data_IF_052190750404
#
_entry.id   IF_052190750404
#
_cell.length_a   1.000
_cell.length_b   1.000
_cell.length_c   1.000
_cell.angle_alpha   90.00
_cell.angle_beta   90.00
_cell.angle_gamma   90.00
#
_symmetry.space_group_name_H-M   'P 1'
#
loop_
_entity.id
_entity.type
_entity.pdbx_description
1 polymer ?
#
# COMPACT_ATOMS: atom_id res chain seq x y z
N UNK A 1 79.91 -58.56 48.55
CA UNK A 1 79.42 -59.84 48.28
C UNK A 1 78.37 -59.91 49.40
N UNK A 2 76.99 -60.25 49.34
CA UNK A 2 75.85 -60.08 49.99
C UNK A 2 74.24 -59.86 49.11
N UNK A 3 73.59 -60.69 48.27
CA UNK A 3 72.82 -61.07 48.07
C UNK A 3 71.44 -60.25 48.69
N UNK A 4 70.45 -60.01 47.14
CA UNK A 4 69.24 -60.13 46.54
C UNK A 4 68.14 -59.85 47.65
N UNK A 5 66.73 -59.13 46.96
CA UNK A 5 66.43 -59.83 45.88
C UNK A 5 65.37 -59.21 44.99
N UNK A 6 65.34 -59.87 43.86
CA UNK A 6 64.06 -59.36 42.61
C UNK A 6 62.96 -59.57 42.70
N UNK A 7 61.99 -58.83 42.54
CA UNK A 7 60.94 -58.69 42.25
C UNK A 7 60.40 -58.69 40.98
N UNK A 8 59.80 -59.88 40.27
CA UNK A 8 59.43 -59.85 39.14
C UNK A 8 57.61 -59.50 39.51
N UNK A 9 56.92 -58.71 38.18
CA UNK A 9 55.63 -58.76 38.47
C UNK A 9 55.00 -58.64 37.11
N UNK A 10 54.83 -60.10 36.60
CA UNK A 10 54.20 -59.86 35.22
C UNK A 10 52.90 -58.91 35.05
N UNK A 11 52.99 -58.06 33.67
CA UNK A 11 51.52 -58.09 33.12
C UNK A 11 51.37 -58.28 31.65
N UNK A 12 50.13 -59.01 32.01
CA UNK A 12 50.05 -59.95 31.09
C UNK A 12 49.05 -59.09 29.81
N UNK A 13 49.26 -59.21 28.37
CA UNK A 13 48.91 -58.66 27.59
C UNK A 13 47.64 -59.17 26.58
N UNK A 14 46.32 -58.14 26.72
CA UNK A 14 45.10 -58.66 26.36
C UNK A 14 45.51 -58.00 25.24
N UNK A 15 45.32 -58.52 23.97
CA UNK A 15 44.94 -58.11 22.27
C UNK A 15 43.70 -58.00 22.50
N UNK A 16 43.13 -56.75 21.73
CA UNK A 16 41.39 -56.75 21.58
C UNK A 16 41.82 -55.58 20.42
N UNK A 17 41.45 -56.57 18.92
CA UNK A 17 41.31 -55.80 17.92
C UNK A 17 39.46 -54.97 17.85
N UNK A 18 39.58 -53.82 17.57
CA UNK A 18 38.58 -53.57 17.43
C UNK A 18 38.61 -52.08 16.44
N UNK A 19 38.32 -52.76 15.21
CA UNK A 19 38.02 -51.82 13.93
C UNK A 19 37.92 -50.38 13.85
N UNK A 20 38.83 -50.24 12.64
CA UNK A 20 38.91 -48.74 12.40
C UNK A 20 37.84 -48.52 11.14
N UNK A 21 36.74 -47.51 11.73
CA UNK A 21 35.49 -47.13 11.20
C UNK A 21 35.94 -46.33 10.13
N UNK A 22 35.41 -46.35 8.61
CA UNK A 22 35.68 -45.43 7.32
C UNK A 22 35.47 -44.03 7.52
N UNK A 23 35.97 -42.81 7.41
CA UNK A 23 35.89 -41.36 7.79
C UNK A 23 35.10 -41.15 6.76
N UNK A 24 33.80 -41.31 6.63
CA UNK A 24 32.39 -40.45 6.04
C UNK A 24 33.03 -39.35 5.38
N UNK A 25 33.18 -38.74 3.80
CA UNK A 25 33.00 -37.45 3.17
C UNK A 25 32.53 -36.30 3.77
N UNK A 26 33.12 -35.57 4.35
CA UNK A 26 32.50 -34.11 4.50
C UNK A 26 31.61 -33.70 3.66
N UNK A 27 30.03 -33.89 3.43
CA UNK A 27 29.18 -33.34 2.95
C UNK A 27 29.28 -32.08 3.13
N UNK A 28 29.94 -31.26 2.15
CA UNK A 28 29.98 -29.36 2.74
C UNK A 28 28.33 -29.28 2.49
N UNK A 29 27.32 -29.68 3.30
CA UNK A 29 26.18 -28.99 2.78
C UNK A 29 26.24 -27.15 2.46
N UNK A 30 25.90 -27.37 1.23
CA UNK A 30 25.58 -25.57 0.77
C UNK A 30 24.10 -25.54 2.38
N UNK A 31 25.16 -24.19 3.04
CA UNK A 31 23.86 -23.67 3.96
C UNK A 31 22.86 -23.08 2.99
N UNK A 32 21.81 -23.51 2.90
CA UNK A 32 20.89 -22.60 1.96
C UNK A 32 20.29 -21.81 2.80
N UNK A 33 21.39 -20.41 2.09
CA UNK A 33 20.92 -19.22 3.24
C UNK A 33 19.46 -19.15 3.27
N UNK A 34 18.61 -19.55 4.30
CA UNK A 34 17.56 -18.95 4.84
C UNK A 34 17.45 -17.13 4.77
N UNK A 35 16.58 -17.33 3.22
CA UNK A 35 16.31 -15.60 3.30
C UNK A 35 15.26 -15.14 4.48
N UNK A 36 16.45 -13.96 4.81
CA UNK A 36 15.99 -13.10 5.92
C UNK A 36 14.48 -12.43 5.87
N UNK A 37 13.09 -12.74 6.31
CA UNK A 37 11.86 -12.05 5.32
C UNK A 37 12.03 -10.54 5.05
N UNK A 38 11.22 -10.28 3.93
CA UNK A 38 11.47 -9.35 3.24
C UNK A 38 10.73 -8.14 4.23
N UNK A 39 11.94 -7.36 4.51
CA UNK A 39 11.36 -6.04 5.21
C UNK A 39 10.76 -5.24 4.62
N UNK A 40 9.50 -5.07 3.91
CA UNK A 40 8.32 -4.44 3.58
C UNK A 40 8.66 -3.11 3.86
N UNK A 41 8.83 -2.38 4.52
CA UNK A 41 8.97 -0.96 5.16
C UNK A 41 10.09 -0.56 5.85
N UNK A 42 10.49 0.65 5.02
CA UNK A 42 11.61 1.19 5.30
C UNK A 42 11.43 2.03 6.04
N UNK A 43 11.73 2.14 7.75
CA UNK A 43 11.29 3.32 8.73
C UNK A 43 11.56 4.65 8.09
N UNK A 44 12.59 4.73 7.54
CA UNK A 44 12.92 6.32 7.57
C UNK A 44 12.67 6.53 6.04
N UNK A 45 12.24 6.09 5.19
CA UNK A 45 11.29 6.38 3.95
C UNK A 45 9.96 7.38 4.27
N UNK A 46 9.82 8.35 3.56
CA UNK A 46 8.91 9.43 3.36
C UNK A 46 8.20 9.64 2.83
N UNK A 47 7.91 8.73 1.58
CA UNK A 47 7.26 8.97 0.63
C UNK A 47 6.66 7.72 0.65
N UNK A 48 5.71 7.12 -0.18
CA UNK A 48 4.81 5.38 -0.58
C UNK A 48 6.45 5.09 -1.25
N UNK A 49 6.75 5.58 -2.35
CA UNK A 49 7.87 4.77 -3.21
C UNK A 49 9.18 4.06 -1.93
N UNK A 50 9.61 5.58 -1.02
CA UNK A 50 10.33 5.23 -0.42
C UNK A 50 10.44 4.65 0.94
N UNK A 51 9.05 4.53 1.06
CA UNK A 51 8.63 3.64 2.63
C UNK A 51 8.41 1.79 2.37
N UNK A 52 8.38 1.95 1.13
CA UNK A 52 7.85 0.05 1.29
C UNK A 52 8.91 -0.42 -0.29
N UNK A 53 9.62 -0.98 -0.06
CA UNK A 53 10.55 -2.54 -0.62
C UNK A 53 9.28 -3.16 -1.54
N UNK A 54 9.67 -2.76 -2.72
CA UNK A 54 9.15 -3.97 -3.96
C UNK A 54 9.50 -5.41 -3.30
N UNK A 55 8.49 -6.71 -3.77
CA UNK A 55 8.73 -7.81 -4.03
C UNK A 55 9.90 -8.34 -4.23
N UNK A 56 10.86 -9.43 -3.63
CA UNK A 56 11.72 -9.61 -5.14
C UNK A 56 11.01 -10.45 -6.11
N UNK A 57 12.14 -9.93 -7.09
CA UNK A 57 12.13 -9.52 -8.41
C UNK A 57 11.30 -8.59 -9.24
N UNK A 58 10.98 -7.87 -8.74
CA UNK A 58 9.67 -7.24 -8.76
C UNK A 58 10.46 -5.75 -8.80
N UNK A 59 10.06 -5.27 -9.41
CA UNK A 59 10.14 -3.82 -10.13
C UNK A 59 9.40 -2.84 -10.38
N UNK A 60 9.53 -1.22 -9.94
CA UNK A 60 8.73 -0.85 -9.60
C UNK A 60 8.40 -0.08 -11.32
N UNK A 61 7.19 0.06 -11.84
CA UNK A 61 6.96 0.44 -13.55
C UNK A 61 7.47 1.49 -13.71
N UNK A 62 7.66 2.20 -14.47
CA UNK A 62 7.99 3.53 -15.15
C UNK A 62 6.85 4.40 -15.28
N UNK A 63 7.43 5.32 -14.53
CA UNK A 63 6.23 6.59 -14.95
C UNK A 63 6.80 7.76 -15.39
N UNK A 64 5.76 8.27 -16.20
CA UNK A 64 6.31 9.83 -16.36
C UNK A 64 6.54 10.91 -15.18
N UNK A 65 7.22 11.81 -15.43
CA UNK A 65 7.85 13.26 -14.60
C UNK A 65 6.80 14.13 -14.26
N UNK A 66 5.26 14.01 -15.16
CA UNK A 66 4.25 14.65 -14.46
C UNK A 66 2.89 14.01 -14.57
N UNK A 67 3.21 12.98 -14.35
CA UNK A 67 1.99 12.31 -13.97
C UNK A 67 1.22 12.31 -12.94
N UNK A 68 -0.62 11.67 -12.55
CA UNK A 68 -1.19 11.46 -12.03
C UNK A 68 -0.26 10.46 -10.69
N UNK A 69 0.31 9.52 -11.44
CA UNK A 69 0.70 8.02 -10.99
C UNK A 69 2.15 8.43 -10.51
N UNK A 70 2.81 9.47 -10.67
CA UNK A 70 3.80 9.58 -9.84
C UNK A 70 3.25 10.64 -8.85
N UNK A 71 2.67 11.47 -8.65
CA UNK A 71 1.98 12.33 -7.65
C UNK A 71 1.93 11.05 -6.15
N UNK A 72 1.34 10.13 -6.64
CA UNK A 72 0.90 9.09 -6.04
C UNK A 72 1.54 8.20 -5.50
N UNK A 73 2.32 8.23 -6.46
CA UNK A 73 3.93 7.13 -5.56
C UNK A 73 4.88 7.94 -4.59
N UNK A 74 4.56 9.53 -4.83
CA UNK A 74 5.67 10.39 -4.13
C UNK A 74 4.97 10.86 -2.84
N UNK A 75 3.33 10.19 -2.54
CA UNK A 75 2.78 11.02 -1.48
C UNK A 75 3.57 11.02 -0.52
N UNK A 76 3.77 11.79 0.24
CA UNK A 76 4.26 12.51 1.62
C UNK A 76 3.72 11.45 2.76
N UNK A 77 4.27 11.08 3.89
CA UNK A 77 4.06 10.11 4.68
C UNK A 77 4.68 10.89 6.27
N UNK A 78 3.45 10.24 7.31
CA UNK A 78 4.26 10.53 8.14
C UNK A 78 4.91 9.65 8.86
N UNK A 79 6.03 10.11 9.63
CA UNK A 79 7.18 8.90 10.68
C UNK A 79 6.55 7.40 10.24
N UNK A 80 6.64 6.70 10.74
CA UNK A 80 7.10 5.15 10.51
C UNK A 80 6.32 4.95 12.27
N UNK A 81 5.00 4.06 12.21
CA UNK A 81 4.09 3.69 13.36
C UNK A 81 3.28 4.63 13.78
N UNK A 82 2.84 6.00 12.63
CA UNK A 82 1.94 7.18 13.15
C UNK A 82 0.42 6.05 12.93
N UNK A 83 -0.10 6.98 13.76
CA UNK A 83 -1.49 6.47 14.15
C UNK A 83 -2.26 7.19 13.01
N UNK A 84 -3.47 6.61 12.53
CA UNK A 84 -4.63 7.56 12.02
C UNK A 84 -5.52 8.48 12.51
N UNK A 85 -5.50 9.12 12.35
CA UNK A 85 -6.71 10.39 12.92
C UNK A 85 -8.01 10.38 12.36
N UNK A 86 -9.28 10.36 13.24
CA UNK A 86 -10.41 10.31 12.66
C UNK A 86 -10.23 12.22 12.58
N UNK A 87 -11.31 13.09 11.71
CA UNK A 87 -11.11 13.94 11.85
C UNK A 87 -11.61 14.87 13.19
N UNK A 88 -12.03 14.36 14.04
CA UNK A 88 -12.50 14.63 15.10
C UNK A 88 -10.77 14.72 16.27
N UNK A 89 -9.73 14.22 15.84
CA UNK A 89 -8.57 14.56 16.14
C UNK A 89 -8.34 12.53 16.65
N UNK A 90 -9.60 11.98 16.95
CA UNK A 90 -10.00 10.71 17.44
C UNK A 90 -8.99 9.53 17.01
N UNK A 91 -8.25 8.80 17.78
CA UNK A 91 -7.19 7.78 17.15
C UNK A 91 -7.79 6.66 16.55
N UNK A 92 -7.33 6.27 15.40
CA UNK A 92 -8.28 5.48 15.13
C UNK A 92 -7.64 3.57 15.33
N UNK A 93 -8.07 3.04 15.72
CA UNK A 93 -7.88 1.29 16.39
C UNK A 93 -7.42 1.17 14.67
N UNK A 94 -6.27 0.15 15.00
CA UNK A 94 -5.38 -0.61 13.40
C UNK A 94 -5.77 -1.90 14.00
N UNK A 95 -6.46 -2.49 13.20
CA UNK A 95 -7.17 -3.81 13.27
C UNK A 95 -6.44 -4.70 11.81
N UNK A 96 -5.23 -4.19 11.86
CA UNK A 96 -4.10 -4.87 10.22
C UNK A 96 -4.77 -3.87 9.32
N UNK A 97 -5.37 -2.63 9.05
CA UNK A 97 -6.15 -1.71 8.11
C UNK A 97 -4.74 -1.23 7.80
N UNK A 98 -4.18 -0.55 8.24
CA UNK A 98 -2.98 0.18 7.21
C UNK A 98 -1.62 0.11 7.88
N UNK A 99 -0.78 0.05 7.13
CA UNK A 99 0.75 0.24 7.12
C UNK A 99 1.74 1.58 7.49
N UNK A 100 0.57 2.46 6.90
CA UNK A 100 1.26 4.28 6.70
C UNK A 100 0.22 4.67 6.82
N UNK A 101 0.69 6.44 7.31
CA UNK A 101 -0.53 7.43 7.24
C UNK A 101 0.40 8.32 6.43
N UNK A 102 -0.63 8.84 5.06
CA UNK A 102 -0.53 9.86 4.41
C UNK A 102 -0.17 11.32 5.48
N UNK A 103 0.73 11.89 5.02
CA UNK A 103 0.89 13.46 5.85
C UNK A 103 0.45 14.16 4.85
N UNK A 104 -1.22 14.44 4.86
CA UNK A 104 -2.26 15.26 4.24
C UNK A 104 -3.05 15.73 5.19
N UNK A 105 -3.03 16.98 5.63
CA UNK A 105 -3.94 17.45 6.72
C UNK A 105 -5.94 17.31 6.48
N UNK A 106 -6.40 16.46 7.38
CA UNK A 106 -7.58 15.96 7.06
C UNK A 106 -8.29 17.75 7.92
N UNK A 107 -9.48 18.37 7.06
CA UNK A 107 -10.35 19.28 8.17
C UNK A 107 -10.81 18.70 9.25
N UNK A 108 -11.17 19.43 10.17
CA UNK A 108 -12.13 19.51 11.64
C UNK A 108 -13.77 18.93 11.21
N UNK A 109 -13.54 18.59 10.06
CA UNK A 109 -15.05 18.47 10.11
C UNK A 109 -15.27 17.04 9.73
N UNK A 110 -16.23 16.59 9.24
CA UNK A 110 -16.48 15.21 9.26
C UNK A 110 -17.02 15.04 7.72
N UNK A 111 -15.43 15.65 6.62
CA UNK A 111 -15.88 15.44 5.35
C UNK A 111 -14.28 15.45 4.70
N UNK A 112 -13.98 14.46 3.65
CA UNK A 112 -12.70 14.09 3.26
C UNK A 112 -13.15 12.30 3.96
N UNK A 113 -14.01 11.89 3.81
CA UNK A 113 -14.30 10.29 3.85
C UNK A 113 -13.71 10.41 2.40
N UNK A 114 -13.99 8.46 1.77
CA UNK A 114 -13.52 7.67 0.76
C UNK A 114 -12.95 8.45 -0.35
N UNK A 115 -13.97 8.83 -0.70
CA UNK A 115 -14.55 9.64 -1.96
C UNK A 115 -13.75 11.01 -2.40
N UNK A 116 -13.65 11.46 -1.07
CA UNK A 116 -13.53 13.12 -1.09
C UNK A 116 -12.29 13.32 -1.15
N UNK A 117 -11.27 12.15 -0.46
CA UNK A 117 -9.33 11.85 -0.34
C UNK A 117 -9.34 11.63 -2.02
N UNK A 118 -10.25 10.95 -2.87
CA UNK A 118 -9.65 10.57 -4.24
C UNK A 118 -9.53 11.95 -4.98
N UNK A 119 -11.20 11.95 -4.88
CA UNK A 119 -10.93 13.79 -5.07
C UNK A 119 -9.80 14.78 -5.18
N UNK A 120 -9.65 14.85 -4.16
CA UNK A 120 -8.65 15.81 -3.01
C UNK A 120 -7.12 15.37 -4.05
N UNK A 121 -6.87 14.42 -3.96
CA UNK A 121 -5.35 13.30 -4.75
C UNK A 121 -5.53 14.07 -6.05
N UNK A 122 -6.57 13.79 -6.84
CA UNK A 122 -6.78 14.39 -8.27
C UNK A 122 -6.70 15.66 -8.40
N UNK A 123 -7.16 16.81 -7.79
CA UNK A 123 -7.40 18.03 -7.43
C UNK A 123 -6.12 19.03 -6.92
N UNK A 124 -5.60 18.65 -6.50
CA UNK A 124 -4.21 18.71 -5.83
C UNK A 124 -3.27 18.59 -6.82
N UNK A 125 -2.87 17.23 -7.55
CA UNK A 125 -2.48 17.04 -8.73
C UNK A 125 -2.37 17.94 -9.51
N UNK A 126 -3.94 18.29 -9.94
CA UNK A 126 -4.03 18.97 -11.25
C UNK A 126 -3.79 20.60 -11.12
N UNK A 127 -3.57 20.69 -9.63
CA UNK A 127 -3.75 22.37 -9.34
C UNK A 127 -1.83 22.46 -9.33
N UNK A 128 -1.21 20.94 -8.63
CA UNK A 128 0.22 21.99 -8.79
C UNK A 128 1.11 22.11 -10.52
N UNK A 129 0.56 21.27 -11.19
CA UNK A 129 0.24 21.11 -12.59
C UNK A 129 -0.46 23.12 -13.22
N UNK A 130 -0.77 23.52 -12.44
CA UNK A 130 -1.64 24.45 -13.01
C UNK A 130 -2.84 24.33 -13.65
N UNK A 131 -3.04 23.26 -13.95
CA UNK A 131 -3.99 22.93 -14.92
C UNK A 131 -5.57 23.00 -14.21
N UNK A 132 -5.95 24.54 -13.86
CA UNK A 132 -7.25 24.43 -13.02
C UNK A 132 -8.40 24.10 -13.87
N UNK A 133 -8.46 24.28 -15.30
CA UNK A 133 -9.31 24.41 -15.96
C UNK A 133 -9.78 22.33 -16.27
N UNK A 134 -9.30 21.87 -15.36
CA UNK A 134 -9.55 20.37 -15.22
C UNK A 134 -9.78 19.74 -14.10
N UNK A 135 -9.80 20.37 -12.64
CA UNK A 135 -10.42 20.74 -11.37
C UNK A 135 -11.84 20.42 -11.94
N UNK A 136 -12.54 19.34 -11.58
CA UNK A 136 -13.53 19.62 -11.86
C UNK A 136 -14.47 18.48 -11.33
N UNK A 137 -15.93 18.00 -10.61
CA UNK A 137 -16.15 16.66 -10.22
C UNK A 137 -17.57 16.80 -10.24
N UNK A 138 -18.44 15.88 -10.63
CA UNK A 138 -19.68 15.80 -10.65
C UNK A 138 -20.24 15.42 -9.46
N UNK A 139 -21.44 16.07 -9.36
CA UNK A 139 -22.60 15.94 -8.34
C UNK A 139 -23.10 14.47 -8.89
N UNK A 140 -24.07 13.81 -7.72
CA UNK A 140 -25.04 13.05 -8.31
C UNK A 140 -26.51 13.38 -9.10
N UNK A 141 -26.49 14.76 -9.01
CA UNK A 141 -27.70 14.70 -9.62
C UNK A 141 -27.47 15.35 -11.44
N UNK A 142 -26.45 15.03 -11.56
CA UNK A 142 -25.49 15.25 -13.19
C UNK A 142 -24.72 16.93 -13.51
N UNK A 143 -24.79 18.01 -12.49
CA UNK A 143 -24.16 19.23 -12.18
C UNK A 143 -22.91 19.06 -11.87
N UNK A 144 -22.00 19.39 -12.62
CA UNK A 144 -20.42 19.83 -12.66
C UNK A 144 -20.02 20.97 -11.73
N UNK A 145 -19.09 20.69 -10.52
CA UNK A 145 -18.47 22.04 -10.19
C UNK A 145 -17.27 22.19 -10.58
N UNK A 146 -16.89 23.04 -11.84
CA UNK A 146 -15.72 23.37 -11.71
C UNK A 146 -14.84 24.05 -11.22
N UNK A 147 -13.93 24.09 -10.90
CA UNK A 147 -12.72 25.02 -10.49
C UNK A 147 -12.83 26.16 -10.68
N UNK A 148 -12.42 26.36 -12.09
CA UNK A 148 -12.41 27.93 -13.02
C UNK A 148 -13.91 28.69 -12.82
N UNK A 149 -14.72 27.58 -12.82
CA UNK A 149 -16.01 28.24 -12.28
C UNK A 149 -16.65 28.97 -11.18
N UNK A 150 -16.12 27.93 -9.73
CA UNK A 150 -16.61 28.42 -8.30
C UNK A 150 -15.47 29.35 -8.33
N UNK A 151 -14.34 29.55 -8.68
CA UNK A 151 -13.07 30.58 -8.73
C UNK A 151 -13.67 31.93 -9.13
N UNK A 152 -14.07 32.12 -9.80
CA UNK A 152 -15.21 33.50 -10.28
C UNK A 152 -14.35 34.59 -9.98
N UNK A 153 -12.57 34.40 -11.22
CA UNK A 153 -12.00 35.26 -10.70
C UNK A 153 -11.06 35.36 -9.42
N UNK A 154 -11.16 34.98 -8.20
CA UNK A 154 -10.39 35.36 -7.16
C UNK A 154 -9.16 33.77 -7.74
N UNK A 155 -8.05 34.20 -6.96
CA UNK A 155 -6.73 34.14 -7.33
C UNK A 155 -6.78 32.26 -7.56
N UNK A 156 -5.89 31.58 -7.56
CA UNK A 156 -6.17 29.79 -7.25
C UNK A 156 -4.73 30.09 -6.61
N UNK A 157 -4.81 29.45 -5.15
CA UNK A 157 -3.81 29.49 -3.82
C UNK A 157 -4.73 28.64 -3.54
N UNK A 158 -4.05 27.84 -2.26
CA UNK A 158 -4.50 26.76 -1.35
C UNK A 158 -5.67 26.91 -1.06
N UNK A 159 -5.82 27.71 -0.21
CA UNK A 159 -7.20 28.10 0.59
C UNK A 159 -8.23 28.46 -0.42
N UNK A 160 -8.51 28.94 -1.76
CA UNK A 160 -9.55 28.82 -2.26
C UNK A 160 -9.83 27.33 -2.57
N UNK A 161 -8.84 26.92 -3.32
CA UNK A 161 -8.94 25.58 -3.48
C UNK A 161 -9.01 24.58 -2.51
N UNK A 162 -9.07 24.39 -0.91
CA UNK A 162 -9.63 23.95 -0.20
C UNK A 162 -11.08 24.34 0.32
N UNK A 163 -11.47 25.44 0.03
CA UNK A 163 -12.65 25.62 -0.21
C UNK A 163 -13.48 25.40 -1.18
N UNK A 164 -12.92 25.20 -2.41
CA UNK A 164 -13.83 24.74 -3.07
C UNK A 164 -14.00 23.17 -2.85
N UNK A 165 -12.97 22.70 -2.39
CA UNK A 165 -13.02 20.98 -2.07
C UNK A 165 -13.65 21.07 -1.34
N UNK A 166 -14.02 21.53 -0.01
CA UNK A 166 -15.06 21.85 0.73
C UNK A 166 -16.87 21.57 0.34
N UNK A 167 -16.83 22.48 -0.79
CA UNK A 167 -18.19 22.76 -1.33
C UNK A 167 -18.05 21.19 -2.61
N UNK A 168 -17.47 20.70 -2.79
CA UNK A 168 -17.39 19.43 -3.79
C UNK A 168 -17.50 18.35 -2.21
N UNK A 169 -16.90 17.73 -0.96
CA UNK A 169 -17.41 17.08 -0.22
C UNK A 169 -18.25 17.06 -0.20
N UNK A 170 -19.17 18.59 0.55
CA UNK A 170 -20.56 18.47 1.02
C UNK A 170 -21.75 17.83 -0.32
N UNK A 171 -21.11 17.83 -1.59
CA UNK A 171 -22.21 17.63 -2.56
C UNK A 171 -21.65 16.52 -3.76
N UNK A 172 -20.72 15.98 -3.41
CA UNK A 172 -20.10 14.93 -4.16
C UNK A 172 -20.30 13.70 -3.43
N UNK A 173 -20.26 12.50 -3.64
CA UNK A 173 -20.14 11.43 -3.12
C UNK A 173 -19.29 10.44 -4.03
N UNK A 174 -19.48 8.70 -3.17
CA UNK A 174 -18.78 7.94 -3.81
C UNK A 174 -19.50 7.08 -5.65
N UNK A 175 -21.25 7.45 -5.05
CA UNK A 175 -22.06 7.24 -6.84
C UNK A 175 -21.44 8.32 -7.67
N UNK A 176 -21.15 9.35 -7.26
CA UNK A 176 -21.10 10.73 -8.65
C UNK A 176 -20.00 10.70 -8.68
N UNK A 177 -18.85 10.46 -7.78
CA UNK A 177 -17.51 9.86 -8.26
C UNK A 177 -17.83 8.75 -9.52
N UNK A 178 -18.01 7.72 -8.91
CA UNK A 178 -18.19 6.31 -9.68
C UNK A 178 -18.77 6.72 -11.14
N UNK A 179 -19.96 7.34 -11.06
CA UNK A 179 -20.44 8.13 -12.28
C UNK A 179 -19.92 8.81 -13.12
N UNK A 180 -18.96 9.59 -12.54
CA UNK A 180 -17.58 10.59 -13.17
C UNK A 180 -16.36 9.58 -14.03
N UNK A 181 -16.30 8.59 -13.41
CA UNK A 181 -15.00 7.54 -13.37
C UNK A 181 -15.59 6.70 -14.66
N UNK A 182 -14.69 6.46 -15.97
CA UNK A 182 -14.72 5.57 -17.32
C UNK A 182 -14.38 4.31 -16.53
N UNK A 183 -14.76 3.13 -16.71
CA UNK A 183 -14.58 1.75 -16.78
C UNK A 183 -13.49 1.54 -17.24
N UNK A 184 -12.53 0.26 -16.85
CA UNK A 184 -11.38 -0.09 -16.99
C UNK A 184 -10.84 -1.55 -17.14
N UNK A 185 -10.91 -2.49 -18.39
CA UNK A 185 -10.17 -3.47 -17.86
C UNK A 185 -9.19 -3.91 -16.64
N UNK A 186 -9.08 -4.82 -16.05
CA UNK A 186 -8.13 -4.92 -14.63
C UNK A 186 -6.51 -5.16 -15.83
N UNK A 187 -6.60 -5.35 -16.86
CA UNK A 187 -5.18 -5.82 -17.34
C UNK A 187 -4.34 -4.52 -17.73
N UNK A 188 -5.06 -3.72 -17.43
CA UNK A 188 -4.73 -2.64 -18.15
C UNK A 188 -4.65 -1.66 -16.47
N UNK A 189 -4.89 -1.90 -15.62
CA UNK A 189 -3.85 -1.50 -14.35
C UNK A 189 -3.16 -0.46 -13.89
N UNK A 190 -3.28 0.86 -13.80
CA UNK A 190 -2.17 1.73 -13.77
C UNK A 190 -2.83 2.68 -12.42
N UNK A 191 -0.96 3.20 -11.68
CA UNK A 191 -1.53 4.24 -10.86
C UNK A 191 -2.19 4.79 -11.09
N UNK A 192 -3.32 5.78 -10.01
CA UNK A 192 -4.35 6.47 -9.86
C UNK A 192 -5.75 5.84 -10.66
N UNK A 193 -5.75 4.52 -10.88
CA UNK A 193 -7.18 3.86 -11.05
C UNK A 193 -7.76 3.76 -9.83
N UNK A 194 -8.83 4.05 -10.10
CA UNK A 194 -10.14 3.48 -8.54
C UNK A 194 -10.79 2.35 -8.53
N UNK A 195 -10.60 1.50 -7.55
CA UNK A 195 -11.57 0.55 -7.41
C UNK A 195 -12.97 0.77 -6.81
N UNK A 196 -13.82 0.87 -6.93
CA UNK A 196 -15.16 1.82 -6.80
C UNK A 196 -16.73 0.87 -6.78
N UNK A 197 -17.16 1.21 -5.68
CA UNK A 197 -18.64 0.57 -5.92
C UNK A 197 -19.52 1.62 -5.20
N UNK A 198 -20.73 1.29 -5.85
CA UNK A 198 -21.77 1.65 -4.96
C UNK A 198 -22.46 1.00 -3.67
N UNK A 199 -23.17 1.66 -2.99
CA UNK A 199 -23.91 0.26 -1.67
C UNK A 199 -24.07 -0.62 -2.33
N UNK A 200 -23.37 -1.87 -1.57
CA UNK A 200 -23.79 -2.90 -1.68
C UNK A 200 -25.34 -3.34 -0.93
N UNK A 201 -26.09 -4.24 -1.00
CA UNK A 201 -27.53 -4.55 -0.90
C UNK A 201 -26.95 -4.93 0.58
N UNK A 202 -28.40 -3.76 1.14
CA UNK A 202 -28.07 -3.59 2.71
C UNK A 202 -27.55 -3.01 3.50
N UNK A 203 -26.16 -1.57 2.64
CA UNK A 203 -25.61 -1.12 2.78
C UNK A 203 -26.26 0.52 2.69
N UNK A 204 -25.83 1.56 3.27
CA UNK A 204 -26.36 2.89 2.31
C UNK A 204 -25.73 4.08 1.85
N UNK A 205 -24.22 3.37 2.03
CA UNK A 205 -22.96 4.04 1.35
C UNK A 205 -22.25 2.84 0.34
N UNK A 206 -21.07 3.67 -0.50
CA UNK A 206 -20.69 2.59 -1.76
C UNK A 206 -18.68 3.02 -0.78
N UNK A 207 -18.16 2.45 -1.46
CA UNK A 207 -16.61 2.53 -1.09
C UNK A 207 -15.76 3.00 -2.29
N UNK A 208 -14.89 3.71 -1.66
CA UNK A 208 -13.67 3.97 -2.81
C UNK A 208 -12.63 3.67 -2.78
N UNK A 209 -11.01 2.89 -2.94
CA UNK A 209 -10.20 2.87 -2.90
C UNK A 209 -9.07 3.44 -4.02
N UNK A 210 -7.79 3.92 -3.93
CA UNK A 210 -7.53 4.00 -5.19
C UNK A 210 -5.66 3.56 -5.20
N UNK A 211 -5.18 3.33 -6.29
CA UNK A 211 -3.85 2.52 -6.33
C UNK A 211 -3.09 3.44 -6.52
N UNK A 212 -2.39 3.82 -5.50
CA UNK A 212 -0.83 4.54 -5.43
C UNK A 212 0.26 3.86 -5.86
N UNK A 213 0.57 3.15 -6.20
CA UNK A 213 2.20 2.14 -6.39
C UNK A 213 2.03 0.99 -7.71
N UNK A 214 2.55 0.59 -8.69
CA UNK A 214 2.69 -0.62 -9.31
C UNK A 214 3.53 -0.90 -9.40
N UNK A 215 4.30 -1.89 -9.90
CA UNK A 215 5.50 -3.28 -9.64
C UNK A 215 5.06 -4.19 -10.95
N UNK A 216 6.13 -4.76 -11.48
CA UNK A 216 5.78 -5.71 -12.03
C UNK A 216 7.51 -6.36 -12.20
N UNK A 217 7.11 -7.72 -12.18
CA UNK A 217 8.52 -8.61 -12.91
C UNK A 217 8.82 -9.12 -14.16
N UNK A 218 9.58 -9.91 -14.59
CA UNK A 218 9.86 -10.31 -15.66
C UNK A 218 9.33 -10.97 -16.58
N UNK A 219 8.58 -11.83 -15.47
CA UNK A 219 7.53 -12.78 -16.21
C UNK A 219 6.15 -11.92 -16.68
N UNK A 220 5.96 -10.51 -16.01
CA UNK A 220 4.76 -9.72 -16.63
C UNK A 220 3.49 -9.45 -15.49
N UNK A 221 4.20 -10.28 -14.39
CA UNK A 221 3.60 -10.60 -13.26
C UNK A 221 3.16 -9.20 -12.60
N UNK A 222 1.84 -8.42 -12.22
CA UNK A 222 2.21 -7.30 -11.83
C UNK A 222 1.77 -7.61 -10.24
N UNK A 223 2.28 -6.51 -9.35
CA UNK A 223 1.53 -5.93 -8.08
C UNK A 223 1.45 -4.58 -7.60
N UNK A 224 0.44 -4.11 -6.89
CA UNK A 224 0.11 -2.84 -6.96
C UNK A 224 -0.22 -2.56 -5.46
N UNK A 225 -0.10 -1.13 -4.81
CA UNK A 225 -0.54 -0.90 -3.65
C UNK A 225 -1.72 0.29 -3.42
N UNK A 226 -2.25 0.10 -2.72
CA UNK A 226 -3.71 0.46 -1.81
C UNK A 226 -3.72 2.04 -1.02
N UNK A 227 -4.23 2.78 -1.77
CA UNK A 227 -4.89 3.77 -0.39
C UNK A 227 -6.50 4.01 -0.02
N UNK A 228 -6.59 4.36 1.05
CA UNK A 228 -7.98 4.97 1.69
C UNK A 228 -8.15 5.95 2.29
N UNK A 229 -9.20 6.92 1.95
CA UNK A 229 -9.73 7.36 3.43
C UNK A 229 -11.14 6.51 3.94
N UNK A 230 -11.84 6.46 5.11
CA UNK A 230 -12.93 5.87 4.95
C UNK A 230 -13.96 6.98 5.52
N UNK A 231 -15.02 5.78 6.52
CA UNK A 231 -16.18 6.68 7.31
C UNK A 231 -16.68 6.35 8.54
N UNK A 232 -16.21 7.57 9.89
CA UNK A 232 -15.96 8.90 9.35
C UNK A 232 -14.98 8.96 9.08
N UNK A 233 -14.46 10.39 8.27
CA UNK A 233 -13.77 11.29 7.62
C UNK A 233 -12.42 10.83 8.27
N UNK A 234 -11.48 10.22 7.59
CA UNK A 234 -10.03 10.03 8.62
C UNK A 234 -8.83 10.45 7.84
N UNK A 235 -7.64 10.13 8.22
CA UNK A 235 -6.63 10.46 6.88
C UNK A 235 -6.27 9.14 6.00
N UNK A 236 -5.77 9.45 5.00
CA UNK A 236 -5.33 8.75 3.88
C UNK A 236 -3.97 7.43 4.39
N UNK A 237 -4.73 6.41 4.27
CA UNK A 237 -3.62 5.34 5.05
C UNK A 237 -3.22 4.82 3.52
N UNK A 238 -2.41 4.45 3.89
CA UNK A 238 -1.42 2.99 2.94
C UNK A 238 -2.80 1.45 3.38
N UNK A 239 -2.97 0.75 2.82
CA UNK A 239 -3.58 -0.52 3.05
C UNK A 239 -2.66 -1.74 3.30
N UNK A 240 -2.88 -2.52 4.64
CA UNK A 240 -2.22 -3.54 4.86
C UNK A 240 -3.29 -4.60 3.55
N UNK A 241 -2.38 -5.89 3.39
CA UNK A 241 -2.81 -6.57 2.54
C UNK A 241 -3.59 -7.73 3.34
N UNK A 242 -4.48 -7.92 3.43
CA UNK A 242 -5.51 -9.06 4.48
C UNK A 242 -4.57 -10.55 3.85
N UNK A 243 -4.66 -10.84 2.82
CA UNK A 243 -4.19 -11.84 2.40
C UNK A 243 -2.74 -12.40 2.44
N UNK A 244 -1.51 -11.28 3.10
CA UNK A 244 -0.24 -11.13 3.49
C UNK A 244 -0.22 -10.23 4.24
N UNK A 245 -0.50 -10.01 5.91
CA UNK A 245 -0.30 -8.83 6.44
C UNK A 245 1.28 -8.97 6.61
N UNK A 246 1.20 -7.24 6.92
CA UNK A 246 2.70 -6.43 6.99
C UNK A 246 3.00 -6.37 5.43
N UNK A 247 2.52 -6.99 4.29
CA UNK A 247 2.62 -6.66 2.75
C UNK A 247 1.81 -5.26 2.27
N UNK A 248 2.82 -4.71 1.97
CA UNK A 248 1.49 -3.43 1.44
C UNK A 248 1.23 -3.67 -0.23
N UNK A 249 1.72 -4.88 -0.88
CA UNK A 249 1.47 -5.28 -2.49
C UNK A 249 0.40 -6.41 -2.47
N UNK A 250 -0.43 -6.42 -3.44
CA UNK A 250 -1.60 -6.67 -3.62
C UNK A 250 -1.10 -7.47 -5.35
N UNK A 251 -1.72 -8.49 -5.57
CA UNK A 251 -1.34 -9.50 -7.09
C UNK A 251 -2.13 -8.65 -7.45
N UNK A 252 -2.47 -8.71 -8.96
CA UNK A 252 -3.10 -8.26 -9.95
C UNK A 252 -4.27 -9.17 -10.20
N UNK A 253 -3.41 -10.91 -9.99
CA UNK A 253 -4.21 -12.46 -10.49
C UNK A 253 -4.56 -12.60 -8.78
N UNK A 254 -5.92 -11.58 -8.29
CA UNK A 254 -6.72 -11.95 -7.08
C UNK A 254 -7.62 -12.58 -7.20
N UNK A 255 -8.21 -13.03 -8.57
CA UNK A 255 -9.22 -14.06 -9.03
C UNK A 255 -10.80 -13.73 -8.85
N UNK A 256 -11.70 -13.53 -8.74
CA UNK A 256 -12.70 -13.04 -8.31
C UNK A 256 -13.10 -11.75 -7.47
N UNK A 257 -12.12 -12.02 -6.59
CA UNK A 257 -12.38 -10.65 -5.53
C UNK A 257 -11.41 -10.53 -5.34
N UNK A 258 -10.92 -9.15 -4.96
CA UNK A 258 -9.76 -8.26 -4.37
C UNK A 258 -10.16 -7.87 -3.06
N UNK A 259 -9.76 -9.09 -1.81
CA UNK A 259 -9.71 -8.61 -0.37
C UNK A 259 -9.12 -7.10 0.28
N UNK A 260 -9.97 -6.48 0.83
CA UNK A 260 -9.31 -5.75 1.35
C UNK A 260 -9.84 -5.27 2.83
N UNK A 261 -9.04 -4.34 3.45
CA UNK A 261 -9.37 -4.60 4.99
C UNK A 261 -11.17 -4.68 5.59
N UNK A 262 -11.25 -3.72 4.52
CA UNK A 262 -12.75 -3.37 5.31
C UNK A 262 -13.85 -3.39 4.12
N UNK A 263 -13.20 -3.30 3.01
CA UNK A 263 -14.36 -3.65 1.75
C UNK A 263 -14.26 -4.32 0.30
N UNK A 264 -14.52 -5.45 -0.04
CA UNK A 264 -13.94 -6.20 -0.88
C UNK A 264 -14.69 -5.67 -2.55
N UNK A 265 -13.69 -5.73 -3.51
CA UNK A 265 -14.24 -5.06 -4.63
C UNK A 265 -13.56 -6.46 -5.91
N UNK A 266 -14.48 -6.05 -7.28
CA UNK A 266 -14.46 -7.31 -8.74
C UNK A 266 -13.53 -6.51 -8.82
N UNK A 267 -13.26 -6.87 -10.23
CA UNK A 267 -12.59 -6.80 -11.07
C UNK A 267 -13.01 -5.59 -11.87
N UNK A 268 -14.29 -5.78 -12.70
CA UNK A 268 -15.35 -4.63 -12.84
C UNK A 268 -15.78 -3.62 -12.01
N UNK A 269 -15.31 -3.25 -11.09
CA UNK A 269 -15.31 -1.71 -10.46
C UNK A 269 -14.06 -1.48 -10.39
N UNK A 270 -13.39 -1.49 -11.39
CA UNK A 270 -11.58 -0.56 -11.67
C UNK A 270 -12.78 0.02 -12.52
N UNK A 271 -12.11 1.60 -12.11
CA UNK A 271 -12.31 2.68 -12.85
C UNK A 271 -11.24 3.45 -12.48
N UNK A 272 -11.42 5.06 -14.00
CA UNK A 272 -9.72 5.71 -13.94
C UNK A 272 -10.61 6.89 -14.60
N UNK A 273 -9.95 8.07 -14.14
CA UNK A 273 -10.50 9.42 -14.56
C UNK A 273 -10.28 9.77 -16.24
N UNK A 274 -9.44 9.03 -16.97
CA UNK A 274 -9.33 9.17 -18.59
C UNK A 274 -9.38 7.85 -19.09
#
# INVERSE_FOLDING_TARGET
>A
MKVFPYIILMIVSIASCQTIDPEEPTKTSKKTEANEPISWIIPTGKTVETRFNSPEGFTRTAIGSNSFGLSLRNLPLKADGAEVLEFDGTVKLNHQTYLAVVDLPIGTKDLHQCADAIMRLRAEYLFSQSRFNEISFRQASGKTISYTTWLAGKTPDKTNLWTYLETVFNTCNTTSLKQQLVSKPLETLAIGDVFITGPPPGLPFGHAIIIVDKCADKAGKVQFMLAQSYMPAQEIQILDNPSNPGCPWYDLDFGTTLHTPQWDFTASQLKSFE
#
